data_IF_214006323888
#
_entry.id   IF_214006323888
#
_cell.length_a   1.000
_cell.length_b   1.000
_cell.length_c   1.000
_cell.angle_alpha   90.00
_cell.angle_beta   90.00
_cell.angle_gamma   90.00
#
_symmetry.space_group_name_H-M   'P 1'
#
loop_
_entity.id
_entity.type
_entity.pdbx_description
1 polymer ?
#
# COMPACT_ATOMS: atom_id res chain seq x y z
N UNK A 1 -14.92 31.03 6.15
CA UNK A 1 -13.56 30.80 6.75
C UNK A 1 -13.31 29.73 7.70
N UNK A 2 -12.22 28.25 7.60
CA UNK A 2 -12.12 27.90 8.56
C UNK A 2 -13.04 26.44 8.13
N UNK A 3 -12.53 25.50 7.51
CA UNK A 3 -13.17 24.14 7.38
C UNK A 3 -11.44 23.23 7.75
N UNK A 4 -11.80 23.04 9.29
CA UNK A 4 -10.34 22.09 9.80
C UNK A 4 -10.64 20.87 9.54
N UNK A 5 -9.75 20.07 8.92
CA UNK A 5 -9.99 19.00 8.18
C UNK A 5 -9.22 18.45 9.41
N UNK A 6 -9.89 16.84 10.36
CA UNK A 6 -9.20 16.21 11.08
C UNK A 6 -8.97 14.50 9.93
N UNK A 7 -8.14 14.37 9.49
CA UNK A 7 -8.28 12.85 8.78
C UNK A 7 -8.35 12.15 10.04
N UNK A 8 -9.42 11.08 10.37
CA UNK A 8 -9.17 9.72 11.28
C UNK A 8 -8.24 8.75 10.45
N UNK A 9 -7.07 8.39 10.71
CA UNK A 9 -5.95 7.07 10.08
C UNK A 9 -7.13 6.01 10.91
N UNK A 10 -7.63 5.39 10.29
CA UNK A 10 -8.02 4.06 10.67
C UNK A 10 -7.04 3.11 10.10
N UNK A 11 -6.41 2.69 11.14
CA UNK A 11 -5.23 1.37 10.61
C UNK A 11 -6.03 0.10 10.93
N UNK A 12 -5.27 -0.86 10.05
CA UNK A 12 -5.88 -2.34 10.58
C UNK A 12 -6.06 -2.66 11.51
N UNK A 13 -7.53 -2.87 12.15
CA UNK A 13 -7.45 -4.05 13.32
C UNK A 13 -8.63 -4.62 12.95
N UNK A 14 -8.96 -5.91 12.98
CA UNK A 14 -9.64 -7.38 13.17
C UNK A 14 -11.18 -6.67 13.13
N UNK A 15 -11.96 -6.48 11.78
CA UNK A 15 -13.36 -6.91 11.63
C UNK A 15 -13.59 -8.06 10.47
N UNK A 16 -13.53 -9.04 11.01
CA UNK A 16 -13.92 -10.25 10.06
C UNK A 16 -14.91 -10.72 10.90
N UNK A 17 -15.64 -9.95 11.71
CA UNK A 17 -17.22 -10.42 12.08
C UNK A 17 -18.26 -9.92 11.44
N UNK A 18 -18.18 -8.71 11.33
CA UNK A 18 -19.33 -7.98 10.65
C UNK A 18 -19.64 -8.46 9.40
N UNK A 19 -18.40 -8.46 8.20
CA UNK A 19 -19.17 -8.90 7.05
C UNK A 19 -19.15 -10.56 6.74
N UNK A 20 -19.20 -11.53 7.77
CA UNK A 20 -19.98 -12.45 7.94
C UNK A 20 -21.85 -12.40 8.10
N UNK A 21 -21.72 -11.54 9.09
CA UNK A 21 -23.36 -11.64 9.33
C UNK A 21 -23.93 -10.75 8.24
N UNK A 22 -23.19 -9.72 7.49
CA UNK A 22 -24.12 -9.61 6.72
C UNK A 22 -24.23 -10.26 5.49
N UNK A 23 -23.08 -11.69 5.20
CA UNK A 23 -23.49 -12.43 4.12
C UNK A 23 -24.74 -13.70 4.44
N UNK A 24 -24.61 -13.61 6.14
CA UNK A 24 -25.33 -15.14 6.75
C UNK A 24 -27.18 -14.51 6.47
N UNK A 25 -26.91 -13.47 6.51
CA UNK A 25 -28.50 -12.34 6.66
C UNK A 25 -29.10 -12.28 4.99
N UNK A 26 -28.27 -12.57 4.20
CA UNK A 26 -28.39 -12.33 2.89
C UNK A 26 -29.08 -13.58 2.30
N UNK A 27 -28.84 -14.46 2.92
CA UNK A 27 -29.78 -16.11 2.37
C UNK A 27 -30.57 -16.14 3.15
N UNK A 28 -32.02 -16.90 2.46
CA UNK A 28 -33.11 -17.15 3.18
C UNK A 28 -32.57 -18.69 4.45
N UNK A 29 -33.16 -18.14 5.61
CA UNK A 29 -32.84 -19.61 6.66
C UNK A 29 -33.18 -20.72 5.53
N UNK A 30 -32.54 -21.66 5.65
CA UNK A 30 -32.74 -22.91 5.14
C UNK A 30 -33.55 -23.94 6.25
N UNK A 31 -34.25 -24.45 6.46
CA UNK A 31 -34.73 -24.95 7.39
C UNK A 31 -34.10 -26.85 7.53
N UNK A 32 -33.38 -27.07 7.99
CA UNK A 32 -32.33 -28.22 8.41
C UNK A 32 -33.18 -28.99 8.41
N UNK A 33 -34.04 -29.12 8.93
CA UNK A 33 -35.26 -30.22 8.70
C UNK A 33 -35.44 -31.21 7.32
N UNK A 34 -35.17 -30.74 6.45
CA UNK A 34 -35.11 -31.54 5.05
C UNK A 34 -33.71 -32.44 5.05
N UNK A 35 -33.91 -33.53 5.59
CA UNK A 35 -33.26 -34.93 5.22
C UNK A 35 -32.27 -35.53 3.72
N UNK A 36 -32.82 -34.02 2.39
CA UNK A 36 -32.12 -34.35 1.77
C UNK A 36 -31.04 -33.57 1.50
N UNK A 37 -30.34 -32.67 2.87
CA UNK A 37 -28.76 -32.34 2.30
C UNK A 37 -27.47 -32.75 3.09
N UNK A 38 -27.55 -34.14 3.38
CA UNK A 38 -26.23 -34.80 3.46
C UNK A 38 -25.73 -34.97 2.00
N UNK A 39 -24.47 -34.66 2.10
CA UNK A 39 -23.04 -34.81 1.17
C UNK A 39 -23.82 -35.45 0.00
N UNK A 40 -24.88 -35.75 -0.51
CA UNK A 40 -25.30 -36.32 -1.85
C UNK A 40 -26.47 -36.16 -1.80
N UNK A 41 -27.38 -35.19 -1.21
CA UNK A 41 -29.39 -34.88 -1.68
C UNK A 41 -29.21 -33.72 -2.90
N UNK A 42 -29.78 -34.49 -3.89
CA UNK A 42 -30.38 -33.64 -5.59
C UNK A 42 -31.33 -32.34 -4.77
N UNK A 43 -31.27 -31.22 -4.77
CA UNK A 43 -32.18 -30.21 -4.63
C UNK A 43 -33.63 -29.58 -5.63
N UNK A 44 -33.44 -30.78 -6.39
CA UNK A 44 -34.72 -30.48 -7.65
C UNK A 44 -35.06 -31.73 -7.99
N UNK A 45 -36.23 -32.24 -8.10
CA UNK A 45 -37.11 -33.39 -7.67
C UNK A 45 -36.51 -34.14 -9.14
N UNK A 46 -35.40 -35.22 -9.33
CA UNK A 46 -35.02 -36.34 -10.15
C UNK A 46 -34.07 -36.56 -9.44
N UNK A 47 -34.49 -38.19 -9.01
CA UNK A 47 -33.22 -38.62 -8.62
C UNK A 47 -32.17 -39.36 -9.32
N UNK A 48 -32.42 -39.18 -10.80
CA UNK A 48 -31.30 -38.97 -11.46
C UNK A 48 -29.73 -38.19 -11.50
N UNK A 49 -28.54 -38.32 -11.81
CA UNK A 49 -27.57 -37.74 -11.50
C UNK A 49 -27.93 -37.29 -13.02
N UNK A 50 -27.01 -35.93 -12.73
CA UNK A 50 -27.29 -34.77 -13.62
C UNK A 50 -26.26 -34.74 -14.25
N UNK A 51 -26.87 -35.80 -15.65
CA UNK A 51 -25.00 -35.74 -16.58
C UNK A 51 -25.54 -33.99 -17.66
N UNK A 52 -24.11 -33.07 -17.42
CA UNK A 52 -24.45 -31.98 -18.85
C UNK A 52 -24.71 -32.55 -20.11
N UNK A 53 -25.38 -31.72 -20.99
CA UNK A 53 -25.46 -32.06 -22.07
C UNK A 53 -23.88 -32.02 -23.22
N UNK A 54 -23.85 -33.26 -23.23
CA UNK A 54 -22.38 -33.63 -23.87
C UNK A 54 -22.76 -33.13 -25.17
N UNK A 55 -21.72 -32.36 -25.72
CA UNK A 55 -22.56 -32.18 -27.04
C UNK A 55 -22.22 -33.25 -28.17
N UNK A 56 -22.81 -33.55 -29.02
CA UNK A 56 -22.84 -34.77 -29.90
C UNK A 56 -21.39 -34.67 -30.80
N UNK A 57 -20.44 -34.76 -30.24
CA UNK A 57 -19.45 -34.56 -31.37
C UNK A 57 -18.55 -35.77 -30.78
N UNK A 58 -18.84 -36.90 -31.12
CA UNK A 58 -18.32 -38.23 -32.34
C UNK A 58 -19.24 -39.62 -31.65
N UNK A 59 -19.27 -40.21 -33.09
CA UNK A 59 -20.14 -41.21 -33.85
C UNK A 59 -20.30 -42.45 -32.88
N UNK A 60 -21.52 -42.43 -32.29
CA UNK A 60 -22.13 -44.10 -32.33
C UNK A 60 -23.70 -43.43 -33.12
N UNK A 61 -23.46 -44.51 -34.17
CA UNK A 61 -24.85 -44.68 -34.68
C UNK A 61 -25.52 -45.34 -33.59
N UNK A 62 -26.69 -44.41 -33.48
CA UNK A 62 -28.32 -45.00 -33.08
C UNK A 62 -29.32 -44.23 -34.13
N UNK A 63 -29.55 -45.22 -34.97
CA UNK A 63 -30.60 -44.70 -35.85
C UNK A 63 -32.53 -45.11 -35.41
N UNK A 64 -32.67 -43.75 -34.39
CA UNK A 64 -33.95 -44.35 -34.62
C UNK A 64 -34.78 -42.71 -34.30
N UNK A 65 -36.23 -42.50 -34.91
CA UNK A 65 -37.17 -41.91 -34.46
C UNK A 65 -36.91 -40.43 -34.94
N UNK A 66 -37.25 -39.68 -36.04
CA UNK A 66 -37.96 -38.49 -36.55
C UNK A 66 -39.31 -38.35 -35.92
N UNK A 67 -38.90 -36.51 -35.72
CA UNK A 67 -39.93 -35.90 -35.84
C UNK A 67 -38.92 -34.20 -36.07
N UNK A 68 -38.85 -34.65 -37.43
CA UNK A 68 -38.09 -33.47 -38.45
C UNK A 68 -39.75 -32.69 -38.70
N UNK A 69 -39.99 -32.24 -37.78
CA UNK A 69 -41.31 -30.99 -37.79
C UNK A 69 -41.02 -29.81 -38.53
N UNK A 70 -41.63 -29.62 -40.00
CA UNK A 70 -40.81 -28.72 -41.27
C UNK A 70 -41.55 -27.18 -40.77
N UNK A 71 -40.97 -26.71 -39.76
CA UNK A 71 -41.05 -25.58 -39.77
C UNK A 71 -39.85 -24.91 -39.65
N UNK A 72 -39.34 -24.86 -40.52
CA UNK A 72 -38.07 -23.72 -41.22
C UNK A 72 -37.52 -22.51 -40.02
N UNK A 73 -38.23 -21.86 -39.67
CA UNK A 73 -38.59 -20.62 -38.94
C UNK A 73 -38.20 -20.70 -36.98
N UNK A 74 -37.33 -20.31 -37.01
CA UNK A 74 -36.92 -20.47 -35.35
C UNK A 74 -38.43 -18.92 -35.19
N UNK A 75 -38.95 -19.39 -33.98
CA UNK A 75 -40.40 -18.65 -33.82
C UNK A 75 -39.49 -17.23 -33.67
N UNK A 76 -40.00 -15.97 -34.41
CA UNK A 76 -39.23 -14.76 -34.17
C UNK A 76 -38.91 -14.44 -33.14
N UNK A 77 -39.57 -14.62 -31.76
CA UNK A 77 -39.78 -13.93 -30.41
C UNK A 77 -38.12 -14.44 -30.11
N UNK A 78 -37.76 -15.64 -30.52
CA UNK A 78 -36.66 -16.64 -30.00
C UNK A 78 -35.27 -16.25 -30.58
N UNK A 79 -35.46 -15.79 -31.92
CA UNK A 79 -34.47 -15.00 -32.90
C UNK A 79 -34.12 -13.61 -31.99
N UNK A 80 -35.28 -12.74 -32.01
CA UNK A 80 -35.17 -11.58 -31.06
C UNK A 80 -34.28 -11.97 -29.66
N UNK A 81 -34.77 -12.67 -28.92
CA UNK A 81 -34.34 -13.00 -27.86
C UNK A 81 -32.89 -13.16 -27.58
N UNK A 82 -32.78 -13.93 -29.09
CA UNK A 82 -31.15 -15.01 -29.00
C UNK A 82 -30.44 -13.58 -29.31
N UNK A 83 -30.49 -12.77 -30.12
CA UNK A 83 -30.18 -11.50 -30.90
C UNK A 83 -29.49 -11.15 -29.57
N UNK A 84 -31.16 -10.24 -28.74
CA UNK A 84 -30.72 -9.32 -27.64
C UNK A 84 -29.91 -9.73 -26.96
N UNK A 85 -29.72 -11.24 -26.46
CA UNK A 85 -28.50 -11.59 -25.56
C UNK A 85 -27.57 -11.98 -25.88
N UNK A 86 -27.44 -12.05 -27.08
CA UNK A 86 -25.99 -12.22 -27.88
C UNK A 86 -24.89 -10.53 -27.75
N UNK A 87 -25.89 -10.03 -27.96
CA UNK A 87 -25.53 -8.34 -27.83
C UNK A 87 -25.29 -8.17 -26.14
N UNK A 88 -26.40 -8.46 -25.45
CA UNK A 88 -26.18 -8.03 -23.90
C UNK A 88 -24.53 -9.15 -23.68
N UNK A 89 -24.62 -10.16 -24.21
CA UNK A 89 -23.27 -10.64 -23.67
C UNK A 89 -22.14 -10.25 -24.16
N UNK A 90 -21.90 -9.54 -25.87
CA UNK A 90 -20.91 -8.98 -26.42
C UNK A 90 -20.85 -7.70 -25.37
N UNK A 91 -21.64 -6.52 -25.39
CA UNK A 91 -20.83 -5.62 -24.20
C UNK A 91 -20.73 -5.58 -23.19
N UNK A 92 -21.06 -6.81 -22.55
CA UNK A 92 -20.69 -7.47 -20.90
C UNK A 92 -19.35 -7.81 -21.02
N UNK A 93 -18.91 -8.79 -22.38
CA UNK A 93 -17.42 -8.94 -22.24
C UNK A 93 -16.64 -7.57 -23.11
N UNK A 94 -16.68 -7.03 -23.65
CA UNK A 94 -16.41 -5.70 -23.80
C UNK A 94 -15.88 -4.58 -23.07
N UNK A 95 -16.86 -4.63 -22.22
CA UNK A 95 -16.60 -3.89 -20.70
C UNK A 95 -15.23 -4.40 -19.88
N UNK A 96 -15.53 -5.59 -19.77
CA UNK A 96 -15.20 -6.95 -18.91
C UNK A 96 -13.48 -6.50 -19.56
N UNK A 97 -13.38 -6.95 -20.99
CA UNK A 97 -11.68 -6.48 -21.42
C UNK A 97 -11.51 -5.10 -21.23
N UNK A 98 -12.10 -4.06 -21.77
CA UNK A 98 -11.61 -2.74 -21.43
C UNK A 98 -11.26 -2.09 -19.82
N UNK A 99 -11.93 -2.95 -18.90
CA UNK A 99 -11.68 -2.59 -17.36
C UNK A 99 -10.60 -3.77 -16.78
N UNK A 100 -10.01 -4.75 -18.02
CA UNK A 100 -9.04 -5.42 -17.68
C UNK A 100 -7.91 -4.63 -18.32
N UNK A 101 -7.81 -3.89 -19.38
CA UNK A 101 -6.79 -2.85 -20.12
C UNK A 101 -6.55 -2.47 -19.27
N UNK A 102 -7.51 -1.38 -18.40
CA UNK A 102 -7.30 -0.35 -17.76
C UNK A 102 -6.85 -0.76 -16.24
N UNK A 103 -7.48 -1.90 -15.85
CA UNK A 103 -6.42 -2.38 -14.68
C UNK A 103 -4.92 -2.76 -14.74
N UNK A 104 -4.32 -3.50 -15.84
CA UNK A 104 -3.07 -3.87 -16.59
C UNK A 104 -2.08 -2.19 -16.73
N UNK A 105 -2.98 -1.36 -17.26
CA UNK A 105 -2.02 -0.20 -17.47
C UNK A 105 -2.40 0.69 -16.38
N UNK A 106 -2.89 0.62 -15.45
CA UNK A 106 -3.28 1.52 -14.29
C UNK A 106 -1.85 0.57 -13.17
N UNK A 107 -1.77 -0.45 -13.24
CA UNK A 107 -0.20 -1.73 -12.85
C UNK A 107 0.81 -0.94 -13.19
N UNK A 108 0.99 -0.99 -14.39
CA UNK A 108 2.27 -0.26 -15.30
C UNK A 108 2.72 1.12 -14.87
N UNK A 109 1.45 1.73 -15.18
CA UNK A 109 1.99 3.15 -14.25
C UNK A 109 2.07 3.58 -13.08
N UNK A 110 1.42 2.33 -12.14
CA UNK A 110 1.88 2.62 -10.69
C UNK A 110 3.28 1.75 -10.50
N UNK A 111 3.69 0.85 -11.55
CA UNK A 111 5.32 0.70 -11.42
C UNK A 111 6.27 1.39 -11.97
N UNK A 112 6.09 1.90 -12.45
CA UNK A 112 6.88 3.23 -13.63
C UNK A 112 6.85 4.34 -12.47
N UNK A 113 5.77 4.90 -12.20
CA UNK A 113 5.67 5.69 -10.53
C UNK A 113 6.59 5.64 -9.17
N UNK A 114 6.29 4.28 -9.02
CA UNK A 114 7.11 4.09 -7.75
C UNK A 114 8.74 3.90 -8.32
N UNK A 115 9.40 3.36 -9.46
CA UNK A 115 10.76 3.49 -10.13
C UNK A 115 10.90 4.74 -9.78
N UNK A 116 10.51 5.52 -10.62
CA UNK A 116 10.83 7.37 -10.57
C UNK A 116 10.75 7.79 -9.43
N UNK A 117 9.95 7.68 -8.64
CA UNK A 117 9.78 8.41 -7.06
C UNK A 117 11.15 7.53 -5.98
N UNK A 118 11.24 6.65 -6.46
CA UNK A 118 11.89 6.11 -5.77
C UNK A 118 13.63 6.46 -5.83
N UNK A 119 13.80 6.45 -6.92
CA UNK A 119 14.90 7.10 -7.37
C UNK A 119 15.29 8.53 -7.65
N UNK A 120 14.12 9.35 -7.51
CA UNK A 120 14.11 10.33 -7.28
C UNK A 120 14.30 10.98 -6.14
N UNK A 121 13.94 9.63 -5.00
CA UNK A 121 13.76 10.00 -3.31
C UNK A 121 15.35 9.67 -2.71
N UNK A 122 15.90 8.22 -3.30
CA UNK A 122 16.99 7.96 -3.11
C UNK A 122 18.45 8.93 -3.59
N UNK A 123 18.42 9.42 -4.60
CA UNK A 123 19.06 10.95 -5.19
C UNK A 123 19.49 11.67 -4.12
N UNK A 124 17.87 12.28 -3.72
CA UNK A 124 17.80 13.33 -2.85
C UNK A 124 18.62 13.09 -1.81
N UNK A 125 18.35 11.77 -1.18
CA UNK A 125 19.27 11.18 0.01
C UNK A 125 20.38 11.36 0.25
N UNK A 126 20.91 10.62 -1.35
CA UNK A 126 22.46 10.40 -1.44
C UNK A 126 22.52 12.52 -1.61
N UNK A 127 22.33 13.03 -2.29
CA UNK A 127 22.58 14.06 -1.89
C UNK A 127 22.68 14.96 -0.90
N UNK A 128 21.85 14.85 0.12
CA UNK A 128 21.68 15.43 0.89
C UNK A 128 22.24 14.88 2.10
N UNK A 129 23.26 13.60 2.09
CA UNK A 129 23.95 13.03 2.62
C UNK A 129 25.28 13.49 2.23
N UNK A 130 25.44 13.67 1.05
CA UNK A 130 26.86 14.05 0.49
C UNK A 130 27.10 15.52 1.26
N UNK A 131 26.07 16.50 0.89
CA UNK A 131 26.12 17.70 1.14
C UNK A 131 26.28 18.21 3.13
N UNK A 132 25.70 17.43 4.04
CA UNK A 132 25.86 17.48 5.02
C UNK A 132 27.43 16.61 5.21
N UNK A 133 27.89 15.70 4.58
CA UNK A 133 29.64 15.38 4.81
C UNK A 133 30.47 16.43 4.29
N UNK A 134 29.87 17.03 3.47
CA UNK A 134 30.62 18.28 2.63
C UNK A 134 30.51 20.05 3.91
N UNK A 135 29.45 19.97 4.52
CA UNK A 135 29.36 21.32 5.78
C UNK A 135 29.92 20.33 6.87
N UNK A 136 29.91 18.95 7.38
CA UNK A 136 31.14 18.52 8.15
C UNK A 136 32.10 18.42 8.01
N UNK A 137 32.84 18.21 6.81
CA UNK A 137 34.39 18.26 6.43
C UNK A 137 34.82 20.01 6.65
N UNK A 138 33.33 21.38 6.34
CA UNK A 138 34.01 22.42 6.22
C UNK A 138 34.06 22.72 7.39
N UNK A 139 33.05 22.50 8.43
CA UNK A 139 33.16 22.73 9.94
C UNK A 139 33.93 21.71 11.00
N UNK A 140 34.54 20.69 10.50
CA UNK A 140 35.94 20.62 11.13
C UNK A 140 36.78 21.22 10.53
N UNK A 141 37.62 21.66 9.18
CA UNK A 141 38.37 22.76 8.96
C UNK A 141 38.09 24.04 9.73
N UNK A 142 36.61 24.86 9.93
CA UNK A 142 36.90 26.04 10.22
C UNK A 142 37.19 25.69 12.00
N UNK A 143 36.96 24.40 12.42
CA UNK A 143 37.30 24.30 13.98
C UNK A 143 38.82 24.30 14.06
N UNK A 144 39.45 23.64 13.14
CA UNK A 144 41.19 23.32 13.01
C UNK A 144 41.80 24.81 12.91
N UNK A 145 41.12 25.57 11.76
CA UNK A 145 41.96 26.88 11.20
C UNK A 145 41.52 27.96 11.84
N UNK A 146 41.60 28.48 12.51
CA UNK A 146 41.61 30.03 13.24
C UNK A 146 40.83 30.07 14.68
N UNK A 147 41.12 30.60 15.45
CA UNK A 147 41.37 31.15 16.43
C UNK A 147 42.12 30.89 17.79
N UNK A 148 41.73 31.27 19.64
CA UNK A 148 42.82 30.44 20.64
C UNK A 148 42.73 29.14 20.57
N UNK A 149 43.68 28.83 21.22
CA UNK A 149 43.32 27.34 21.90
C UNK A 149 42.01 26.87 22.39
N UNK A 150 41.31 27.74 22.88
CA UNK A 150 40.36 28.02 23.82
C UNK A 150 38.93 27.43 22.94
N UNK A 151 39.37 28.53 21.60
CA UNK A 151 37.60 28.80 20.96
C UNK A 151 37.64 27.24 20.15
N UNK A 152 38.90 26.49 20.17
CA UNK A 152 38.74 25.51 19.43
C UNK A 152 37.96 24.49 20.46
N UNK A 153 38.91 23.99 21.56
CA UNK A 153 37.89 23.64 22.66
C UNK A 153 36.88 23.59 22.46
N UNK A 154 35.69 25.18 22.97
CA UNK A 154 34.18 25.24 23.07
C UNK A 154 33.69 24.91 22.24
N UNK A 155 34.04 24.86 20.69
CA UNK A 155 33.21 24.28 19.22
C UNK A 155 33.37 22.75 19.55
N UNK A 156 34.17 22.19 20.40
CA UNK A 156 33.92 20.41 20.67
C UNK A 156 33.08 20.27 21.54
N UNK A 157 32.94 21.19 22.62
CA UNK A 157 32.49 20.79 24.21
C UNK A 157 30.96 21.28 23.73
N UNK A 158 29.80 20.58 24.50
CA UNK A 158 28.67 21.11 24.52
C UNK A 158 28.21 22.12 25.62
N UNK A 159 28.37 23.27 25.29
CA UNK A 159 28.53 24.31 26.56
C UNK A 159 26.99 24.79 26.47
N UNK A 160 25.60 24.12 25.85
CA UNK A 160 24.58 24.46 26.16
C UNK A 160 23.72 24.43 27.34
N UNK A 161 24.54 23.30 27.95
CA UNK A 161 24.24 22.95 29.20
C UNK A 161 22.63 22.30 29.64
N UNK A 162 22.74 21.68 28.66
CA UNK A 162 21.34 20.92 28.07
C UNK A 162 21.53 19.16 28.22
N UNK A 163 20.77 18.45 29.27
CA UNK A 163 20.57 17.15 29.36
C UNK A 163 21.57 16.37 30.16
N UNK A 164 21.96 15.29 30.37
CA UNK A 164 22.74 14.44 31.13
C UNK A 164 24.67 15.34 31.37
N UNK A 165 24.88 15.86 30.29
CA UNK A 165 25.74 16.95 30.07
C UNK A 165 26.18 17.89 30.60
N UNK A 166 25.08 19.06 30.54
CA UNK A 166 25.21 20.06 31.33
C UNK A 166 24.93 20.64 32.55
N UNK A 167 24.62 19.23 33.57
CA UNK A 167 25.01 19.38 35.26
C UNK A 167 23.80 20.34 35.48
N UNK A 168 23.50 20.29 36.60
CA UNK A 168 22.41 21.05 37.21
C UNK A 168 23.26 22.87 38.00
N UNK A 169 22.70 23.72 38.10
CA UNK A 169 23.22 25.13 38.72
C UNK A 169 24.07 24.47 39.98
N UNK A 170 25.39 25.22 39.95
CA UNK A 170 25.66 24.44 40.75
C UNK A 170 26.83 23.42 41.11
N UNK A 171 26.63 22.32 40.24
CA UNK A 171 27.15 21.63 39.62
C UNK A 171 28.72 21.74 39.89
N UNK A 172 30.10 20.99 39.76
CA UNK A 172 31.28 20.67 39.07
C UNK A 172 30.79 21.28 37.50
N UNK A 173 29.87 20.57 36.32
CA UNK A 173 29.80 20.56 35.17
C UNK A 173 29.38 21.73 35.10
N UNK A 174 28.26 22.54 35.83
CA UNK A 174 28.31 24.15 35.48
C UNK A 174 29.25 24.85 35.68
N UNK A 175 30.09 24.80 37.02
CA UNK A 175 31.28 25.59 36.81
C UNK A 175 31.74 25.36 35.88
N UNK A 176 32.63 24.21 35.31
CA UNK A 176 33.80 24.43 33.87
C UNK A 176 33.21 24.57 33.29
N UNK A 177 31.68 24.89 32.75
CA UNK A 177 31.23 25.55 31.38
C UNK A 177 31.59 26.72 31.87
N UNK A 178 31.15 27.42 32.62
CA UNK A 178 31.60 28.48 33.28
C UNK A 178 32.98 29.39 32.36
N UNK A 179 33.84 28.32 32.88
CA UNK A 179 35.12 28.23 32.91
C UNK A 179 35.66 28.57 31.67
N UNK A 180 34.83 27.57 30.92
CA UNK A 180 35.44 27.65 29.19
C UNK A 180 34.83 28.83 28.74
N UNK A 181 33.77 28.83 29.01
CA UNK A 181 33.15 30.03 28.20
C UNK A 181 33.64 31.42 28.57
N UNK A 182 34.25 31.56 29.93
CA UNK A 182 35.16 32.69 29.92
C UNK A 182 36.64 32.67 29.44
N UNK A 183 37.36 31.55 29.13
CA UNK A 183 38.45 31.20 28.45
C UNK A 183 37.92 31.47 27.26
N UNK A 184 37.47 31.06 26.42
CA UNK A 184 37.00 31.59 25.02
C UNK A 184 37.32 32.62 24.36
N UNK A 185 36.85 33.78 25.51
CA UNK A 185 36.42 35.04 25.11
C UNK A 185 37.55 35.96 25.89
N UNK A 186 39.02 35.34 26.50
CA UNK A 186 39.94 35.61 26.64
C UNK A 186 40.96 36.10 26.04
N UNK A 187 41.61 36.56 25.32
CA UNK A 187 42.64 37.23 24.46
C UNK A 187 43.91 36.32 24.88
N UNK A 188 44.28 36.83 26.29
CA UNK A 188 45.25 36.67 27.23
C UNK A 188 45.39 35.37 28.06
N UNK A 189 44.34 34.13 27.80
CA UNK A 189 44.61 32.94 28.27
C UNK A 189 45.56 32.28 27.83
N UNK A 190 45.87 31.39 28.63
CA UNK A 190 47.11 30.02 28.33
C UNK A 190 47.23 29.44 27.09
N UNK A 191 47.65 29.43 26.64
CA UNK A 191 47.63 28.79 25.24
C UNK A 191 46.52 29.69 24.16
N UNK A 192 46.41 30.75 24.39
CA UNK A 192 46.01 31.98 23.69
C UNK A 192 46.57 32.23 22.65
N UNK A 193 47.77 32.35 22.62
CA UNK A 193 48.86 32.46 21.32
C UNK A 193 49.66 31.52 21.15
N UNK A 194 49.42 30.41 20.06
CA UNK A 194 50.09 29.29 19.81
C UNK A 194 51.44 29.04 20.10
N UNK A 195 51.95 27.96 20.53
CA UNK A 195 53.12 27.89 20.29
C UNK A 195 54.16 27.48 18.52
#
# INVERSE_FOLDING_TARGET
MGGSNTAANHGANGDNGDMMDDFESSFPAVDTSNEAVAPGGTITGSGLPYRPPTHPDSNQNNNNNGYTDDSNEEPEVVREWRERRALQLEHRDEVSATRKAETIKAAQQAIDDFYENYNSRKDKTIAATRREAEEFLKGREDTTSGGTSWERIAKLVDLSGKGVGGGAAGTGKARMREMLVGLRKDEGAPGAKGY
#
